data_IF_998410988306
#
_entry.id   IF_998410988306
#
_cell.length_a   1.000
_cell.length_b   1.000
_cell.length_c   1.000
_cell.angle_alpha   90.00
_cell.angle_beta   90.00
_cell.angle_gamma   90.00
#
_symmetry.space_group_name_H-M   'P 1'
#
loop_
_entity.id
_entity.type
_entity.pdbx_description
1 polymer ?
#
# COMPACT_ATOMS: atom_id res chain seq x y z
N UNK A 1 6.73 -21.74 23.24
CA UNK A 1 5.73 -21.87 22.24
C UNK A 1 5.90 -20.59 21.21
N UNK A 2 6.78 -19.82 20.96
CA UNK A 2 7.25 -18.32 20.84
C UNK A 2 7.70 -18.11 18.69
N UNK A 3 8.00 -18.82 18.61
CA UNK A 3 8.85 -18.96 16.97
C UNK A 3 8.03 -18.17 15.94
N UNK A 4 6.78 -19.42 15.53
CA UNK A 4 5.87 -19.13 15.00
C UNK A 4 5.32 -17.64 14.78
N UNK A 5 5.28 -17.02 15.20
CA UNK A 5 4.39 -15.54 15.26
C UNK A 5 5.67 -14.61 14.66
N UNK A 6 6.46 -14.63 14.56
CA UNK A 6 7.57 -14.03 14.18
C UNK A 6 7.66 -13.96 12.73
N UNK A 7 7.58 -15.37 11.80
CA UNK A 7 8.00 -15.61 10.64
C UNK A 7 6.28 -15.28 9.76
N UNK A 8 5.41 -14.76 10.33
CA UNK A 8 4.07 -14.73 9.47
C UNK A 8 3.97 -13.35 8.81
N UNK A 9 4.82 -12.57 10.35
CA UNK A 9 4.37 -10.91 10.06
C UNK A 9 6.06 -10.53 8.78
N UNK A 10 6.71 -11.34 8.67
CA UNK A 10 8.00 -11.41 7.68
C UNK A 10 7.11 -11.31 5.95
N UNK A 11 6.55 -12.49 6.11
CA UNK A 11 5.80 -12.90 4.42
C UNK A 11 4.62 -11.86 4.59
N UNK A 12 4.28 -11.14 5.39
CA UNK A 12 3.20 -10.12 4.83
C UNK A 12 3.35 -8.92 4.86
N UNK A 13 4.77 -8.06 5.20
CA UNK A 13 5.58 -7.21 5.15
C UNK A 13 6.18 -7.18 3.46
N UNK A 14 6.25 -8.65 3.33
CA UNK A 14 7.51 -9.04 1.81
C UNK A 14 6.38 -8.88 0.68
N UNK A 15 5.10 -9.34 0.86
CA UNK A 15 3.90 -9.60 -0.14
C UNK A 15 3.68 -8.23 -0.20
N UNK A 16 3.34 -7.13 0.73
CA UNK A 16 2.55 -5.96 0.59
C UNK A 16 3.88 -5.04 -0.07
N UNK A 17 5.06 -4.95 0.52
CA UNK A 17 6.16 -4.17 -0.39
C UNK A 17 5.91 -4.71 -2.21
N UNK A 18 5.84 -5.62 -2.14
CA UNK A 18 6.09 -6.52 -3.71
C UNK A 18 4.70 -5.78 -4.55
N UNK A 19 3.70 -6.31 -3.70
CA UNK A 19 2.31 -5.75 -4.13
C UNK A 19 2.40 -4.18 -4.55
N UNK A 20 2.66 -3.53 -3.73
CA UNK A 20 2.95 -1.69 -3.59
C UNK A 20 3.66 -1.40 -4.75
N UNK A 21 4.80 -1.65 -5.18
CA UNK A 21 5.40 -1.91 -6.50
C UNK A 21 5.16 -2.15 -7.30
N UNK A 22 4.19 -2.92 -7.57
CA UNK A 22 3.53 -3.53 -8.64
C UNK A 22 2.52 -2.83 -8.85
N UNK A 23 1.72 -2.04 -7.93
CA UNK A 23 0.61 -1.35 -8.36
C UNK A 23 1.16 -0.12 -8.32
N UNK A 24 2.11 0.18 -8.16
CA UNK A 24 2.86 1.70 -8.52
C UNK A 24 3.18 1.95 -10.07
N UNK A 25 3.94 0.49 -10.46
CA UNK A 25 4.24 0.35 -12.03
C UNK A 25 3.37 0.33 -12.48
N UNK A 26 2.20 0.08 -12.23
CA UNK A 26 0.76 -0.17 -12.80
C UNK A 26 0.37 1.39 -13.33
N UNK A 27 0.47 2.34 -12.22
CA UNK A 27 -0.40 3.16 -11.80
C UNK A 27 0.53 4.07 -13.21
N UNK A 28 1.95 4.16 -12.73
CA UNK A 28 2.64 4.92 -13.75
C UNK A 28 2.31 4.54 -15.29
N UNK A 29 2.08 3.63 -15.35
CA UNK A 29 1.75 2.82 -16.56
C UNK A 29 0.44 2.75 -17.80
N UNK A 30 -0.70 3.31 -16.76
CA UNK A 30 -1.93 3.82 -16.93
C UNK A 30 -2.20 4.91 -17.08
N UNK A 31 -1.23 5.86 -17.29
CA UNK A 31 -1.05 7.40 -17.15
C UNK A 31 -1.54 8.09 -16.41
N UNK A 32 -2.30 7.45 -15.04
CA UNK A 32 -2.63 8.27 -13.79
C UNK A 32 -2.12 9.28 -13.38
N UNK A 33 -0.87 9.34 -13.20
CA UNK A 33 0.85 10.25 -12.84
C UNK A 33 0.85 10.94 -14.05
N UNK A 34 0.86 12.12 -13.55
CA UNK A 34 1.13 13.40 -15.01
C UNK A 34 2.65 13.65 -14.48
N UNK A 35 3.39 12.92 -15.52
CA UNK A 35 4.62 13.50 -15.75
C UNK A 35 4.66 14.29 -17.27
N UNK A 36 5.46 15.09 -16.77
CA UNK A 36 5.92 15.83 -18.63
C UNK A 36 7.03 15.47 -19.48
N UNK A 37 7.89 14.31 -18.77
CA UNK A 37 8.70 13.29 -19.44
C UNK A 37 8.24 12.22 -19.51
N UNK A 38 7.42 11.51 -20.35
CA UNK A 38 6.90 10.58 -20.68
C UNK A 38 8.29 9.19 -20.94
N UNK A 39 9.80 9.69 -21.07
CA UNK A 39 10.74 8.83 -21.03
C UNK A 39 10.68 8.30 -19.69
N UNK A 40 10.75 9.43 -18.79
CA UNK A 40 11.40 9.10 -17.33
C UNK A 40 10.45 8.24 -16.57
N UNK A 41 8.78 8.55 -17.14
CA UNK A 41 7.91 7.61 -16.50
C UNK A 41 8.15 6.49 -16.51
N UNK A 42 8.19 6.03 -17.84
CA UNK A 42 8.59 4.17 -18.18
C UNK A 42 9.74 3.79 -17.76
N UNK A 43 10.56 4.86 -17.04
CA UNK A 43 11.75 4.23 -16.37
C UNK A 43 11.55 4.03 -15.69
N UNK A 44 11.14 5.03 -14.65
CA UNK A 44 10.76 4.66 -13.40
C UNK A 44 9.38 3.57 -13.14
N UNK A 45 8.38 3.14 -14.22
CA UNK A 45 7.41 2.40 -14.09
C UNK A 45 8.92 0.60 -14.12
N UNK A 46 9.23 0.31 -15.23
CA UNK A 46 9.87 -0.42 -15.32
C UNK A 46 10.82 -0.81 -13.95
N UNK A 47 11.50 0.42 -13.34
CA UNK A 47 12.46 -0.01 -12.48
C UNK A 47 11.33 -0.24 -11.16
N UNK A 48 10.21 0.24 -10.96
CA UNK A 48 9.34 -0.29 -9.82
C UNK A 48 9.03 -1.43 -9.89
N UNK A 49 8.31 -2.13 -11.26
CA UNK A 49 7.49 -3.15 -11.73
C UNK A 49 8.86 -4.34 -11.36
N UNK A 50 9.77 -3.91 -11.91
CA UNK A 50 11.02 -4.95 -11.63
C UNK A 50 11.15 -5.29 -10.67
N UNK A 51 11.26 -4.51 -9.51
CA UNK A 51 11.80 -4.69 -7.99
C UNK A 51 10.17 -5.10 -7.43
N UNK A 52 9.30 -5.00 -8.31
CA UNK A 52 7.89 -5.54 -7.16
C UNK A 52 7.82 -7.01 -7.63
N UNK A 53 8.35 -7.66 -9.21
CA UNK A 53 8.58 -9.10 -9.09
C UNK A 53 9.61 -9.69 -8.68
N UNK A 54 10.53 -8.73 -8.68
CA UNK A 54 11.93 -9.68 -8.05
C UNK A 54 11.21 -9.77 -6.69
N UNK A 55 10.53 -8.87 -5.96
CA UNK A 55 10.16 -9.17 -4.49
C UNK A 55 9.15 -9.80 -4.54
N UNK A 56 8.20 -10.33 -5.43
CA UNK A 56 7.54 -11.61 -5.05
C UNK A 56 8.38 -13.18 -5.93
N UNK A 57 9.17 -13.11 -6.52
CA UNK A 57 10.30 -13.94 -6.92
C UNK A 57 11.17 -14.43 -5.22
N UNK A 58 11.53 -13.58 -4.81
CA UNK A 58 12.68 -13.02 -4.19
C UNK A 58 12.00 -13.40 -2.50
N UNK A 59 11.02 -13.91 -2.11
CA UNK A 59 10.77 -13.84 -0.85
C UNK A 59 11.02 -14.79 -0.08
N UNK A 60 12.69 -15.22 -0.28
CA UNK A 60 13.66 -16.26 0.69
C UNK A 60 14.66 -15.31 0.80
N UNK A 61 14.59 -13.95 0.20
CA UNK A 61 15.48 -13.17 0.87
C UNK A 61 15.19 -12.13 2.20
N UNK A 62 15.28 -13.08 3.32
CA UNK A 62 16.54 -12.73 4.48
C UNK A 62 16.02 -11.56 5.20
N UNK A 63 15.08 -11.43 6.18
CA UNK A 63 15.35 -10.80 7.25
C UNK A 63 15.73 -9.21 7.44
N UNK A 64 14.72 -8.48 6.59
CA UNK A 64 14.82 -7.06 6.02
C UNK A 64 13.51 -6.31 7.13
N UNK A 65 14.40 -5.29 8.87
CA UNK A 65 13.80 -5.16 9.27
C UNK A 65 12.45 -5.92 10.32
N UNK A 66 13.29 -6.48 11.27
CA UNK A 66 12.91 -6.98 12.29
C UNK A 66 11.61 -6.62 13.85
N UNK A 67 11.53 -5.30 12.98
CA UNK A 67 10.45 -4.59 13.41
C UNK A 67 9.18 -4.39 13.19
N UNK A 68 7.87 -4.94 13.53
CA UNK A 68 6.50 -5.10 13.15
C UNK A 68 6.16 -3.77 13.74
N UNK A 69 6.01 -2.68 12.91
CA UNK A 69 5.13 -1.82 13.45
C UNK A 69 3.14 -2.17 13.02
N UNK A 70 2.66 -2.70 14.13
CA UNK A 70 1.17 -2.83 14.01
C UNK A 70 0.48 -2.01 14.85
N UNK A 71 0.68 -0.71 13.85
CA UNK A 71 -0.20 -0.01 13.86
C UNK A 71 -1.47 0.51 12.47
N UNK A 72 -2.46 0.26 12.73
CA UNK A 72 -3.19 0.61 11.70
C UNK A 72 -2.98 0.41 10.28
N UNK A 73 -2.49 -0.11 9.68
CA UNK A 73 -1.53 -0.18 8.15
C UNK A 73 -2.48 0.01 7.56
N UNK A 74 -3.94 0.21 7.31
CA UNK A 74 -5.34 0.60 6.37
C UNK A 74 -5.03 2.05 6.45
N UNK A 75 -5.13 2.54 7.74
CA UNK A 75 -5.39 3.58 8.65
C UNK A 75 -3.89 4.58 7.93
N UNK A 76 -2.96 4.18 8.04
CA UNK A 76 -1.99 4.73 7.50
C UNK A 76 -1.63 5.33 5.81
N UNK A 77 -2.12 3.86 5.71
CA UNK A 77 -2.20 3.61 4.01
C UNK A 77 -2.94 4.94 3.31
N UNK A 78 -4.31 4.58 3.87
CA UNK A 78 -5.20 5.48 3.38
C UNK A 78 -4.44 7.06 3.63
N UNK A 79 -4.32 7.67 4.41
CA UNK A 79 -3.36 8.75 4.95
C UNK A 79 -2.77 9.09 3.79
N UNK A 80 -1.67 8.35 3.50
CA UNK A 80 -0.48 8.70 2.50
C UNK A 80 -1.38 8.65 1.50
N UNK A 81 -2.24 7.99 0.65
CA UNK A 81 -2.61 8.19 -0.57
C UNK A 81 -3.63 9.43 -0.55
N UNK A 82 -4.30 9.91 0.49
CA UNK A 82 -4.76 11.17 0.57
C UNK A 82 -4.03 12.22 0.30
N UNK A 83 -2.73 11.85 1.09
CA UNK A 83 -1.65 13.13 0.90
C UNK A 83 -1.02 13.61 -0.16
N UNK A 84 -0.87 11.78 -0.95
CA UNK A 84 -0.23 11.70 -1.93
C UNK A 84 -1.44 12.72 -3.24
N UNK A 85 -2.34 12.46 -3.05
CA UNK A 85 -3.45 13.16 -4.19
C UNK A 85 -3.65 14.81 -3.64
N UNK A 86 -3.70 15.14 -2.74
CA UNK A 86 -3.69 16.36 -2.36
C UNK A 86 -2.21 17.01 -2.71
N UNK A 87 -1.11 16.40 -2.34
CA UNK A 87 0.23 16.64 -3.33
C UNK A 87 0.53 16.81 -4.50
N UNK A 88 -0.10 15.75 -5.35
CA UNK A 88 0.21 15.53 -6.30
C UNK A 88 -0.66 16.83 -7.58
N UNK A 89 -1.96 17.50 -6.95
CA UNK A 89 -2.80 18.89 -7.75
C UNK A 89 -1.96 19.68 -7.02
N UNK A 90 -1.18 20.18 -6.54
CA UNK A 90 -0.89 20.90 -6.22
C UNK A 90 1.04 21.61 -6.38
N UNK A 91 1.64 20.20 -6.75
CA UNK A 91 2.55 20.91 -7.17
C UNK A 91 3.28 19.58 -8.89
N UNK A 92 3.38 20.54 -9.61
CA UNK A 92 3.80 20.57 -11.06
C UNK A 92 5.26 19.85 -11.15
N UNK A 93 5.71 19.26 -12.05
CA UNK A 93 6.78 19.06 -12.68
C UNK A 93 7.36 17.88 -12.25
N UNK A 94 7.97 17.08 -12.93
CA UNK A 94 8.72 15.96 -12.93
C UNK A 94 9.42 15.36 -11.62
N UNK A 95 10.15 16.09 -11.12
CA UNK A 95 10.74 16.18 -9.98
C UNK A 95 10.08 16.29 -8.36
N UNK A 96 9.19 16.96 -8.25
CA UNK A 96 7.72 16.98 -7.08
C UNK A 96 7.06 15.70 -7.26
N UNK A 97 6.59 15.15 -8.58
CA UNK A 97 5.81 14.08 -8.89
C UNK A 97 6.72 12.97 -8.21
N UNK A 98 8.07 12.68 -8.83
CA UNK A 98 8.71 11.52 -8.18
C UNK A 98 9.09 11.74 -6.50
N UNK A 99 9.33 12.75 -6.17
CA UNK A 99 9.20 12.76 -4.32
C UNK A 99 7.75 12.30 -3.88
N UNK A 100 7.14 13.26 -4.59
CA UNK A 100 5.43 12.57 -3.78
C UNK A 100 4.79 11.50 -4.34
N UNK A 101 5.18 10.50 -5.22
CA UNK A 101 5.30 9.13 -5.28
C UNK A 101 5.78 8.35 -3.94
N UNK A 102 6.96 8.80 -3.95
CA UNK A 102 7.51 8.27 -2.31
C UNK A 102 6.35 7.97 -1.28
N UNK A 103 5.03 9.08 -0.91
CA UNK A 103 3.78 9.05 -0.21
C UNK A 103 2.93 8.05 -0.91
N UNK A 104 3.08 7.98 -2.25
CA UNK A 104 2.14 6.61 -2.81
C UNK A 104 2.64 5.10 -3.01
N UNK A 105 4.08 4.96 -2.71
CA UNK A 105 4.20 3.99 -2.31
C UNK A 105 4.18 3.42 -0.33
N UNK A 106 4.43 3.97 -0.21
CA UNK A 106 3.81 3.60 1.61
C UNK A 106 2.85 4.00 1.66
N UNK A 107 1.52 4.40 0.92
CA UNK A 107 0.09 4.77 0.78
C UNK A 107 -0.63 3.19 0.81
N UNK A 108 0.38 2.60 -0.50
CA UNK A 108 -0.16 1.10 -1.14
C UNK A 108 0.49 0.34 -0.34
N UNK A 109 1.75 0.58 0.29
CA UNK A 109 2.33 -0.50 1.15
C UNK A 109 1.56 -1.14 2.51
N UNK A 110 0.71 0.22 2.85
CA UNK A 110 -0.03 0.14 4.38
C UNK A 110 -0.88 -0.59 3.63
N UNK A 111 -1.92 -0.08 2.82
CA UNK A 111 -3.26 -0.61 2.38
C UNK A 111 -2.91 -2.06 1.86
N UNK A 112 -1.87 -2.56 1.15
CA UNK A 112 -1.39 -4.07 0.70
C UNK A 112 -1.70 -4.73 1.98
N UNK A 113 -0.10 -4.67 2.96
CA UNK A 113 -0.33 -5.32 4.32
C UNK A 113 -1.38 -5.10 5.20
N UNK A 114 -1.93 -4.29 5.53
CA UNK A 114 -3.24 -3.77 6.29
C UNK A 114 -4.34 -4.99 5.80
N UNK A 115 -4.22 -5.10 4.17
CA UNK A 115 -5.21 -6.08 3.65
C UNK A 115 -5.30 -7.60 4.09
N UNK A 116 -3.96 -8.08 3.64
CA UNK A 116 -3.29 -9.14 3.95
C UNK A 116 -3.03 -10.07 5.53
N UNK A 117 -3.11 -8.83 6.52
CA UNK A 117 -3.12 -9.17 7.70
C UNK A 117 -4.41 -9.40 8.18
N UNK A 118 -5.23 -8.75 7.86
CA UNK A 118 -7.12 -9.04 7.81
C UNK A 118 -7.97 -10.55 7.29
N UNK A 119 -7.26 -10.36 5.90
CA UNK A 119 -7.30 -11.72 5.64
C UNK A 119 -6.67 -12.68 6.08
N UNK A 120 -5.52 -12.81 6.41
CA UNK A 120 -4.62 -14.16 7.10
C UNK A 120 -5.88 -14.00 8.94
N UNK A 121 -6.12 -12.82 9.55
CA UNK A 121 -6.96 -12.74 10.62
C UNK A 121 -8.07 -13.65 10.30
N UNK A 122 -8.80 -12.93 9.12
CA UNK A 122 -10.09 -14.10 8.81
C UNK A 122 -10.07 -15.66 8.49
N UNK A 123 -9.09 -16.06 7.70
CA UNK A 123 -8.79 -17.55 7.39
C UNK A 123 -8.13 -18.28 8.97
N UNK A 124 -7.47 -17.40 9.70
CA UNK A 124 -6.62 -18.13 10.54
C UNK A 124 -7.35 -18.17 11.94
N UNK A 125 -8.71 -17.54 11.73
CA UNK A 125 -9.50 -17.21 13.05
C UNK A 125 -10.34 -18.69 13.62
N UNK A 126 -9.55 -19.29 14.36
CA UNK A 126 -10.71 -20.82 15.24
C UNK A 126 -11.41 -20.00 16.22
N UNK A 127 -11.55 -18.34 16.54
CA UNK A 127 -11.60 -17.96 17.79
C UNK A 127 -12.85 -17.45 17.17
N UNK A 128 -14.00 -17.69 18.32
CA UNK A 128 -15.67 -17.08 17.88
C UNK A 128 -15.97 -16.07 17.20
N UNK A 129 -16.94 -16.67 16.20
CA UNK A 129 -17.65 -16.18 14.85
C UNK A 129 -17.99 -14.31 14.97
N UNK A 130 -18.04 -14.10 15.73
CA UNK A 130 -18.09 -12.68 16.71
C UNK A 130 -17.53 -11.62 16.53
N UNK A 131 -16.38 -11.91 16.75
CA UNK A 131 -14.87 -11.23 16.88
C UNK A 131 -14.19 -10.64 15.60
N UNK A 132 -14.92 -12.01 14.74
CA UNK A 132 -14.50 -11.93 12.89
C UNK A 132 -15.24 -10.93 12.45
N UNK A 133 -16.61 -11.06 12.49
CA UNK A 133 -17.96 -10.11 12.14
C UNK A 133 -17.19 -8.69 12.86
N UNK A 134 -16.94 -8.28 13.72
CA UNK A 134 -16.99 -7.04 14.44
C UNK A 134 -15.44 -6.14 13.56
N UNK A 135 -14.44 -7.29 13.52
CA UNK A 135 -12.72 -7.16 12.84
C UNK A 135 -13.60 -6.66 11.11
N UNK A 136 -14.34 -7.18 10.51
CA UNK A 136 -14.93 -7.13 9.53
C UNK A 136 -15.29 -6.47 9.14
N UNK A 137 -16.63 -5.83 9.73
CA UNK A 137 -16.80 -4.53 9.87
C UNK A 137 -16.43 -3.58 10.63
N UNK A 138 -15.73 -3.33 11.03
CA UNK A 138 -14.57 -2.17 11.27
C UNK A 138 -13.95 -1.70 9.82
N UNK A 139 -13.46 -2.95 9.24
CA UNK A 139 -12.53 -2.92 7.79
C UNK A 139 -13.17 -2.36 6.92
N UNK A 140 -14.71 -2.24 6.47
CA UNK A 140 -15.50 -2.08 5.98
C UNK A 140 -15.95 -0.47 6.19
N UNK A 141 -16.12 0.11 7.50
CA UNK A 141 -16.00 0.99 7.86
C UNK A 141 -15.33 1.91 7.48
N UNK A 142 -13.95 1.50 7.27
CA UNK A 142 -12.68 1.92 7.27
C UNK A 142 -12.04 2.08 5.66
N UNK A 143 -12.73 1.30 5.15
CA UNK A 143 -12.48 1.53 3.62
C UNK A 143 -13.64 2.81 3.28
N UNK A 144 -14.89 2.04 3.73
CA UNK A 144 -15.75 3.55 3.17
C UNK A 144 -15.20 4.88 3.42
N UNK A 145 -15.20 5.04 5.12
CA UNK A 145 -14.44 6.22 5.63
C UNK A 145 -13.13 6.71 4.61
N UNK A 146 -12.28 6.00 4.22
CA UNK A 146 -11.20 6.69 3.24
C UNK A 146 -11.42 6.44 2.29
N UNK A 147 -12.36 5.94 1.20
CA UNK A 147 -12.97 5.91 0.21
C UNK A 147 -13.39 7.51 0.04
N UNK A 148 -14.83 7.93 0.84
CA UNK A 148 -15.31 9.13 1.43
C UNK A 148 -14.32 10.15 1.33
N UNK A 149 -13.16 10.24 1.94
CA UNK A 149 -12.11 10.84 2.19
C UNK A 149 -11.42 11.08 1.19
N UNK A 150 -11.00 10.47 0.15
CA UNK A 150 -10.89 10.70 -1.15
C UNK A 150 -11.80 11.01 -2.17
N UNK A 151 -12.53 10.74 -2.24
CA UNK A 151 -13.44 11.46 -3.04
C UNK A 151 -13.97 12.91 -2.55
N UNK A 152 -14.31 12.92 -1.45
CA UNK A 152 -14.41 14.73 -1.02
C UNK A 152 -12.75 15.38 -0.94
N UNK A 153 -11.72 14.62 -1.27
CA UNK A 153 -10.40 15.00 -2.00
C UNK A 153 -10.74 15.37 -3.43
N UNK A 154 -11.04 14.62 -4.05
CA UNK A 154 -10.79 14.69 -5.39
C UNK A 154 -12.10 15.52 -5.79
N UNK A 155 -13.11 15.50 -5.68
CA UNK A 155 -13.94 17.01 -5.71
C UNK A 155 -13.38 18.33 -5.44
N UNK A 156 -12.73 18.19 -4.75
CA UNK A 156 -12.02 19.80 -4.32
C UNK A 156 -11.12 20.38 -5.88
N UNK A 157 -11.20 19.41 -6.59
CA UNK A 157 -9.82 19.60 -7.54
C UNK A 157 -10.72 19.54 -9.25
N UNK A 158 -12.55 19.01 -8.79
CA UNK A 158 -13.06 18.78 -10.14
C UNK A 158 -13.48 20.19 -10.39
#
# INVERSE_FOLDING_TARGET
MTSKKSSSNKIEEGFGLAIAFIIISLILLLDIVSYDSQTLKFVISAITGSIGVVGLGGLEINNFTGKSFNIDNITIGLFFVALYISASNFFDGDIYQTLILILLLFGIYGLATGCINLLMHLVNSENSMKRNVYNFTLFIIEIIGGISAIVSIAEIFI
#
